data_IF_051897260995
#
_entry.id   IF_051897260995
#
_cell.length_a   1.000
_cell.length_b   1.000
_cell.length_c   1.000
_cell.angle_alpha   90.00
_cell.angle_beta   90.00
_cell.angle_gamma   90.00
#
_symmetry.space_group_name_H-M   'P 1'
#
loop_
_entity.id
_entity.type
_entity.pdbx_description
1 polymer ?
#
# COMPACT_ATOMS: atom_id res chain seq x y z
N UNK A 1 25.56 -8.36 -31.78
CA UNK A 1 24.96 -8.01 -32.67
C UNK A 1 23.18 -8.58 -33.03
N UNK A 2 22.16 -7.83 -32.07
CA UNK A 2 20.81 -7.98 -31.89
C UNK A 2 20.15 -9.35 -31.79
N UNK A 3 20.21 -9.69 -30.47
CA UNK A 3 18.89 -10.62 -29.65
C UNK A 3 17.73 -10.13 -29.47
N UNK A 4 17.06 -10.53 -29.92
CA UNK A 4 15.51 -10.15 -30.60
C UNK A 4 14.58 -9.90 -29.14
N UNK A 5 14.25 -8.63 -29.29
CA UNK A 5 12.86 -7.94 -28.23
C UNK A 5 11.65 -9.04 -28.20
N UNK A 6 11.49 -10.02 -27.31
CA UNK A 6 10.57 -10.75 -27.05
C UNK A 6 9.88 -10.52 -25.80
N UNK A 7 8.86 -9.75 -25.79
CA UNK A 7 7.33 -9.74 -25.11
C UNK A 7 7.39 -8.70 -23.01
N UNK A 8 7.58 -7.84 -23.08
CA UNK A 8 7.56 -6.75 -22.26
C UNK A 8 5.47 -6.64 -22.04
N UNK A 9 5.43 -7.58 -21.22
CA UNK A 9 3.95 -7.80 -21.26
C UNK A 9 3.61 -8.96 -19.65
N UNK A 10 3.56 -8.36 -18.38
CA UNK A 10 2.85 -8.44 -17.52
C UNK A 10 3.33 -7.69 -16.03
N UNK A 11 3.62 -6.31 -15.99
CA UNK A 11 3.82 -5.59 -14.80
C UNK A 11 2.91 -4.72 -14.59
N UNK A 12 1.76 -4.82 -14.72
CA UNK A 12 0.71 -3.63 -14.39
C UNK A 12 -0.82 -4.26 -13.76
N UNK A 13 -0.43 -4.59 -12.58
CA UNK A 13 -0.99 -5.20 -11.41
C UNK A 13 -0.09 -4.99 -10.08
N UNK A 14 -0.10 -3.94 -9.80
CA UNK A 14 0.09 -3.79 -8.50
C UNK A 14 -0.60 -3.08 -7.72
N UNK A 15 -1.54 -2.52 -7.97
CA UNK A 15 -2.79 -1.72 -6.75
C UNK A 15 -3.99 -2.01 -7.36
N UNK A 16 -4.31 -2.24 -8.41
CA UNK A 16 -5.87 -2.29 -8.99
C UNK A 16 -6.17 -3.92 -8.71
N UNK A 17 -5.79 -4.99 -8.54
CA UNK A 17 -6.08 -6.14 -7.67
C UNK A 17 -6.59 -6.69 -6.40
N UNK A 18 -6.03 -5.23 -5.46
CA UNK A 18 -6.24 -5.68 -4.62
C UNK A 18 -7.76 -4.88 -3.82
N UNK A 19 -8.93 -5.70 -3.65
CA UNK A 19 -10.04 -4.81 -3.12
C UNK A 19 -10.27 -4.12 -1.48
N UNK A 20 -9.19 -4.62 -0.77
CA UNK A 20 -8.91 -3.42 0.61
C UNK A 20 -7.60 -4.32 1.09
N UNK A 21 -7.05 -2.83 1.70
CA UNK A 21 -5.42 -2.57 1.84
C UNK A 21 -5.61 -2.06 2.91
N UNK A 22 -5.16 -2.36 4.36
CA UNK A 22 -5.14 -1.75 5.79
C UNK A 22 -3.46 -1.91 6.55
N UNK A 23 -2.87 -0.92 6.19
CA UNK A 23 -1.22 -1.16 6.37
C UNK A 23 -0.96 -0.20 7.61
N UNK A 24 -0.49 -0.80 8.57
CA UNK A 24 -0.05 -0.27 9.81
C UNK A 24 1.66 -0.23 9.90
N UNK A 25 2.05 0.75 9.65
CA UNK A 25 3.53 0.94 9.90
C UNK A 25 3.55 1.82 11.40
N UNK A 26 4.38 0.25 12.30
CA UNK A 26 4.68 1.16 13.28
C UNK A 26 5.96 1.29 13.72
N UNK A 27 6.60 2.80 14.34
CA UNK A 27 7.97 3.35 14.25
C UNK A 27 8.32 2.38 15.85
N UNK A 28 9.37 1.80 15.92
CA UNK A 28 9.92 1.20 17.20
C UNK A 28 11.23 1.50 17.49
N UNK A 29 12.02 2.24 16.85
CA UNK A 29 13.17 2.90 17.12
C UNK A 29 13.90 3.90 15.61
N UNK A 30 15.17 4.02 16.11
CA UNK A 30 15.43 5.10 15.11
C UNK A 30 15.92 5.34 13.47
N UNK A 31 15.31 3.66 13.41
CA UNK A 31 16.11 2.73 12.36
C UNK A 31 15.57 1.70 11.87
N UNK A 32 14.10 0.96 13.16
CA UNK A 32 13.38 -0.01 13.39
C UNK A 32 12.55 0.37 12.87
N UNK A 33 10.79 -0.75 12.37
CA UNK A 33 9.95 -0.32 12.33
C UNK A 33 9.14 -1.69 12.63
N UNK A 34 8.38 -1.83 12.97
CA UNK A 34 6.88 -3.34 12.28
C UNK A 34 5.81 -2.93 11.28
N UNK A 35 5.76 -3.64 10.36
CA UNK A 35 4.50 -3.08 9.49
C UNK A 35 3.90 -4.72 9.94
N UNK A 36 2.24 -4.13 10.36
CA UNK A 36 1.33 -5.21 9.90
C UNK A 36 0.21 -4.91 9.26
N UNK A 37 -0.97 -5.74 8.74
CA UNK A 37 -1.74 -5.80 7.97
C UNK A 37 -2.23 -6.57 7.14
N UNK A 38 -2.68 -5.83 6.44
CA UNK A 38 -3.51 -7.14 4.78
C UNK A 38 -3.63 -6.05 3.69
N UNK A 39 -3.37 -7.17 2.89
CA UNK A 39 -4.07 -7.01 1.40
C UNK A 39 -5.35 -8.05 0.74
N UNK A 40 -6.33 -7.53 0.79
CA UNK A 40 -7.25 -8.61 -0.08
C UNK A 40 -8.11 -8.49 -1.66
N UNK A 41 -7.81 -9.58 -1.53
CA UNK A 41 -8.09 -9.63 -3.46
C UNK A 41 -9.05 -11.04 -3.27
N UNK A 42 -9.75 -10.98 -4.62
CA UNK A 42 -10.94 -12.08 -5.13
C UNK A 42 -10.15 -13.06 -5.72
N UNK A 43 -10.03 -14.28 -4.83
CA UNK A 43 -9.55 -15.28 -5.17
C UNK A 43 -9.58 -15.92 -7.15
N UNK A 44 -10.64 -15.21 -7.85
CA UNK A 44 -10.36 -14.99 -9.00
C UNK A 44 -9.25 -14.64 -9.92
N UNK A 45 -9.21 -12.97 -9.28
CA UNK A 45 -8.20 -11.92 -9.46
C UNK A 45 -6.87 -12.76 -9.22
N UNK A 46 -7.15 -13.06 -8.16
CA UNK A 46 -5.72 -13.98 -7.73
C UNK A 46 -4.98 -15.02 -8.76
N UNK A 47 -6.05 -15.75 -9.04
CA UNK A 47 -6.07 -17.26 -10.19
C UNK A 47 -5.45 -16.42 -11.16
N UNK A 48 -5.85 -15.40 -11.64
CA UNK A 48 -5.83 -14.83 -13.06
C UNK A 48 -3.63 -13.90 -12.97
N UNK A 49 -3.70 -13.33 -11.50
CA UNK A 49 -2.32 -12.62 -11.35
C UNK A 49 -1.32 -14.00 -11.01
N UNK A 50 -1.25 -15.27 -10.93
CA UNK A 50 -0.16 -16.16 -10.89
C UNK A 50 -0.33 -16.95 -9.60
N UNK A 51 -1.54 -16.29 -8.94
CA UNK A 51 -1.61 -17.53 -7.96
C UNK A 51 -1.15 -17.25 -6.32
N UNK A 52 -1.13 -18.07 -5.25
CA UNK A 52 -1.24 -17.65 -4.26
C UNK A 52 0.15 -17.09 -4.01
N UNK A 53 1.40 -17.76 -4.48
CA UNK A 53 3.12 -17.56 -3.95
C UNK A 53 3.47 -16.22 -4.51
N UNK A 54 3.11 -15.88 -5.10
CA UNK A 54 3.07 -14.03 -5.87
C UNK A 54 2.26 -13.22 -5.12
N UNK A 55 1.37 -13.86 -4.33
CA UNK A 55 0.63 -12.24 -3.83
C UNK A 55 0.77 -12.60 -2.48
N UNK A 56 1.73 -13.38 -2.05
CA UNK A 56 1.70 -13.97 -0.50
C UNK A 56 2.91 -14.78 0.01
N UNK A 57 3.90 -13.71 -0.04
CA UNK A 57 5.33 -14.51 0.40
C UNK A 57 5.77 -14.99 1.93
N UNK A 58 5.50 -15.91 2.14
CA UNK A 58 5.70 -16.58 4.16
C UNK A 58 7.44 -15.75 4.15
N UNK A 59 8.36 -16.26 3.25
CA UNK A 59 9.43 -15.80 3.52
C UNK A 59 9.73 -14.09 3.42
N UNK A 60 8.68 -13.05 2.99
CA UNK A 60 8.45 -12.02 3.18
C UNK A 60 7.98 -11.79 4.29
N UNK A 61 7.25 -12.17 5.46
CA UNK A 61 6.25 -11.88 6.72
C UNK A 61 5.06 -12.13 6.38
N UNK A 62 4.78 -12.71 5.25
CA UNK A 62 2.74 -12.65 4.63
C UNK A 62 2.94 -14.33 4.89
N UNK A 63 1.02 -14.39 5.13
CA UNK A 63 0.14 -15.77 5.77
C UNK A 63 -0.80 -14.91 5.23
N UNK A 64 -1.38 -16.09 3.94
CA UNK A 64 -2.27 -16.12 3.34
C UNK A 64 -3.32 -16.87 4.03
N UNK A 65 -4.37 -16.35 3.89
CA UNK A 65 -5.91 -17.08 4.28
C UNK A 65 -6.74 -16.97 3.23
N UNK A 66 -7.19 -17.69 2.41
CA UNK A 66 -7.57 -18.13 1.58
C UNK A 66 -9.59 -18.82 1.77
N UNK A 67 -10.32 -18.35 1.18
CA UNK A 67 -11.29 -18.70 0.70
C UNK A 67 -11.81 -18.72 -1.00
N UNK A 68 -13.22 -19.58 -0.85
CA UNK A 68 -14.14 -19.71 -2.30
C UNK A 68 -13.78 -18.65 -2.77
N UNK A 69 -13.88 -17.45 -1.96
CA UNK A 69 -14.05 -15.94 -3.09
C UNK A 69 -13.20 -14.73 -2.51
N UNK A 70 -11.96 -15.21 -1.58
CA UNK A 70 -11.62 -13.98 -1.12
C UNK A 70 -10.06 -14.39 -0.60
N UNK A 71 -9.19 -13.77 -1.21
CA UNK A 71 -7.69 -14.11 -0.44
C UNK A 71 -7.06 -13.01 0.26
N UNK A 72 -6.98 -13.06 1.32
CA UNK A 72 -5.81 -11.67 2.05
C UNK A 72 -4.87 -12.34 2.61
N UNK A 73 -3.67 -11.93 2.31
CA UNK A 73 -2.37 -11.77 3.01
C UNK A 73 -2.12 -10.74 3.97
N UNK A 74 -2.09 -11.65 5.30
CA UNK A 74 -1.80 -10.69 6.13
C UNK A 74 -0.39 -10.68 6.61
N UNK A 75 0.28 -9.76 6.61
CA UNK A 75 1.83 -8.86 6.99
C UNK A 75 2.33 -8.77 8.30
N UNK A 76 3.15 -9.08 8.72
CA UNK A 76 4.29 -9.20 10.08
C UNK A 76 5.30 -8.90 9.11
N UNK A 77 5.94 -7.87 9.42
CA UNK A 77 7.30 -7.46 8.98
C UNK A 77 8.02 -6.65 9.86
N UNK A 78 8.86 -7.29 10.37
CA UNK A 78 9.69 -6.51 11.79
C UNK A 78 11.33 -6.45 11.08
N UNK A 79 11.62 -5.25 11.13
CA UNK A 79 13.13 -5.14 10.93
C UNK A 79 13.22 -3.82 10.61
N UNK A 80 14.86 -3.08 9.72
CA UNK A 80 15.01 -2.09 10.04
C UNK A 80 14.26 -1.20 8.92
N UNK A 81 14.17 -0.40 8.36
CA UNK A 81 13.50 0.59 7.22
C UNK A 81 13.88 0.35 5.92
N UNK A 82 14.96 -0.15 6.33
CA UNK A 82 15.37 -0.75 4.61
C UNK A 82 14.74 -2.23 4.32
N UNK A 83 14.34 -2.67 5.02
CA UNK A 83 13.67 -4.00 5.20
C UNK A 83 12.21 -3.92 5.40
N UNK A 84 11.66 -2.92 5.90
CA UNK A 84 10.15 -2.88 5.59
C UNK A 84 9.55 -1.72 5.61
N UNK A 85 10.28 -0.89 4.37
CA UNK A 85 9.99 -0.62 3.14
C UNK A 85 10.88 -0.97 1.90
N UNK A 86 10.74 -2.43 1.82
CA UNK A 86 11.73 -2.74 0.65
C UNK A 86 10.28 -3.40 -0.21
N UNK A 87 10.71 -2.99 -1.81
CA UNK A 87 9.86 -2.90 -2.79
C UNK A 87 10.26 -3.63 -4.30
N UNK A 88 9.57 -3.78 -4.96
CA UNK A 88 10.25 -4.15 -6.17
C UNK A 88 10.68 -2.88 -7.05
N UNK A 89 11.71 -2.96 -7.69
CA UNK A 89 12.52 -2.07 -8.39
C UNK A 89 11.46 -1.47 -9.86
N UNK A 90 11.65 0.34 -9.04
CA UNK A 90 10.56 1.01 -9.56
C UNK A 90 9.41 1.09 -9.12
N UNK A 91 8.76 0.35 -8.28
CA UNK A 91 7.79 0.68 -7.52
C UNK A 91 8.47 1.95 -6.16
N UNK A 92 7.15 2.75 -6.10
CA UNK A 92 7.21 3.94 -4.93
C UNK A 92 7.09 3.67 -3.89
N UNK A 93 8.26 3.57 -2.84
CA UNK A 93 8.34 3.00 -1.69
C UNK A 93 8.38 3.96 -0.13
N UNK A 94 7.61 3.63 0.83
CA UNK A 94 7.88 4.89 2.07
C UNK A 94 9.63 5.49 2.21
N UNK A 95 9.51 6.58 2.49
CA UNK A 95 10.80 6.49 3.10
C UNK A 95 10.73 7.29 4.51
N UNK A 96 11.81 6.32 5.81
CA UNK A 96 12.36 7.49 6.91
C UNK A 96 13.51 8.07 7.17
N UNK A 97 13.37 9.44 7.96
CA UNK A 97 14.22 9.73 8.45
C UNK A 97 14.59 9.93 9.75
N UNK A 98 15.51 9.60 10.76
CA UNK A 98 15.41 10.20 11.81
C UNK A 98 15.87 11.75 11.94
N UNK A 99 15.51 12.03 12.86
CA UNK A 99 15.52 13.75 12.83
C UNK A 99 16.32 13.76 14.33
N UNK A 100 16.21 13.00 14.90
CA UNK A 100 17.22 12.97 16.48
C UNK A 100 15.91 12.80 17.49
N UNK A 101 16.49 13.45 19.07
CA UNK A 101 15.49 13.08 20.12
C UNK A 101 14.19 12.43 20.10
N UNK A 102 14.57 10.91 19.81
CA UNK A 102 13.58 9.60 19.83
C UNK A 102 12.34 9.89 18.45
N UNK A 103 12.69 10.98 17.74
CA UNK A 103 12.09 11.14 16.48
C UNK A 103 12.36 10.97 14.70
N UNK A 104 10.89 10.32 14.19
CA UNK A 104 11.68 10.07 13.22
C UNK A 104 10.25 10.27 12.17
N UNK A 105 10.70 11.15 10.90
CA UNK A 105 9.63 11.64 9.74
C UNK A 105 9.63 10.09 8.94
N UNK A 106 8.51 10.15 8.60
CA UNK A 106 7.94 8.77 7.40
C UNK A 106 7.30 9.68 6.30
N UNK A 107 7.30 9.46 5.37
CA UNK A 107 7.12 9.92 3.99
C UNK A 107 6.36 9.08 3.14
N UNK A 108 4.72 8.76 2.78
CA UNK A 108 4.40 7.70 1.91
C UNK A 108 4.09 8.68 0.22
N UNK A 109 4.57 7.91 -0.61
CA UNK A 109 4.44 8.58 -1.74
C UNK A 109 3.16 8.50 -2.44
N UNK A 110 1.84 8.64 -1.94
CA UNK A 110 0.61 8.25 -1.94
C UNK A 110 0.36 8.80 -3.61
N UNK A 111 1.16 10.31 -4.21
CA UNK A 111 0.75 10.63 -5.48
C UNK A 111 0.89 9.43 -6.78
N UNK A 112 2.62 8.84 -6.26
CA UNK A 112 2.89 8.03 -7.19
C UNK A 112 2.16 6.79 -7.00
N UNK A 113 1.98 6.24 -6.12
CA UNK A 113 1.33 4.73 -5.76
C UNK A 113 -0.38 5.17 -6.35
N UNK A 114 -0.74 5.89 -6.10
CA UNK A 114 -2.02 6.36 -7.14
C UNK A 114 -2.07 6.52 -8.70
N UNK A 115 -0.79 7.04 -9.32
CA UNK A 115 -0.48 7.71 -10.47
C UNK A 115 -1.14 6.48 -11.85
N UNK A 116 -0.84 5.20 -11.46
CA UNK A 116 -1.42 3.96 -12.48
C UNK A 116 -3.06 4.29 -12.29
N UNK A 117 -3.77 4.53 -11.21
CA UNK A 117 -5.62 4.32 -10.75
C UNK A 117 -6.05 5.21 -12.55
N UNK A 118 -4.96 6.41 -12.24
CA UNK A 118 -5.10 7.66 -13.24
C UNK A 118 -5.59 7.47 -14.64
N UNK A 119 -4.58 6.43 -15.10
CA UNK A 119 -4.32 5.79 -16.54
C UNK A 119 -6.17 5.19 -17.23
N UNK A 120 -6.31 4.19 -16.05
CA UNK A 120 -7.39 3.37 -15.95
C UNK A 120 -8.89 4.21 -15.58
N UNK A 121 -8.86 5.41 -15.25
CA UNK A 121 -9.65 6.38 -14.93
C UNK A 121 -10.20 6.81 -16.17
N UNK A 122 -9.24 7.42 -17.32
CA UNK A 122 -9.41 7.85 -18.73
C UNK A 122 -9.97 6.93 -20.21
N UNK A 123 -10.41 5.61 -19.07
CA UNK A 123 -10.97 4.66 -20.23
C UNK A 123 -12.34 4.37 -19.25
N UNK A 124 -13.51 4.88 -19.72
CA UNK A 124 -15.14 4.75 -19.54
C UNK A 124 -15.91 3.13 -19.18
N UNK A 125 -14.93 2.46 -20.35
CA UNK A 125 -15.17 0.86 -20.68
C UNK A 125 -14.47 0.25 -18.93
N UNK A 126 -13.09 0.25 -19.24
CA UNK A 126 -12.66 -0.04 -17.98
C UNK A 126 -13.02 0.42 -16.52
N UNK A 127 -13.01 1.92 -16.43
CA UNK A 127 -13.63 1.87 -15.17
C UNK A 127 -15.17 1.53 -15.12
N UNK A 128 -16.00 1.19 -15.97
CA UNK A 128 -17.43 0.57 -15.65
C UNK A 128 -17.42 -0.96 -15.28
N UNK A 129 -16.66 -1.50 -15.64
CA UNK A 129 -16.05 -2.77 -15.10
C UNK A 129 -15.73 -2.62 -13.62
N UNK A 130 -14.70 -1.72 -13.76
CA UNK A 130 -13.75 -2.11 -12.41
C UNK A 130 -14.73 -1.21 -10.64
N UNK A 131 -15.56 -0.40 -11.41
CA UNK A 131 -16.52 -0.18 -10.50
C UNK A 131 -17.24 -0.83 -9.50
N UNK A 132 -17.44 -1.88 -9.99
CA UNK A 132 -18.77 -2.54 -9.13
C UNK A 132 -17.35 -3.58 -8.01
N UNK A 133 -16.38 -3.68 -8.56
CA UNK A 133 -15.17 -4.72 -7.62
C UNK A 133 -14.37 -3.71 -6.83
N UNK A 134 -14.66 -1.73 -7.06
CA UNK A 134 -13.98 -1.25 -6.01
C UNK A 134 -15.19 -0.90 -5.13
N UNK A 135 -16.44 -1.49 -5.06
CA UNK A 135 -17.86 -0.48 -4.01
C UNK A 135 -17.52 -1.19 -2.70
N UNK A 136 -17.73 -0.54 -1.95
CA UNK A 136 -17.68 -0.95 -0.56
C UNK A 136 -16.14 -0.99 0.42
N UNK A 137 -15.03 -0.70 -0.60
CA UNK A 137 -13.72 -0.92 -0.27
C UNK A 137 -12.69 -0.34 0.05
N UNK A 138 -11.89 -0.28 0.72
CA UNK A 138 -10.85 0.51 0.86
C UNK A 138 -9.27 0.56 1.20
N UNK A 139 -8.76 2.02 0.93
CA UNK A 139 -7.58 1.49 0.92
C UNK A 139 -6.77 2.72 2.12
N UNK A 140 -6.42 2.23 3.19
CA UNK A 140 -5.89 2.56 4.66
C UNK A 140 -4.57 2.38 4.86
N UNK A 141 -3.83 3.64 4.67
CA UNK A 141 -2.21 3.20 5.59
C UNK A 141 -2.32 4.18 6.62
N UNK A 142 -1.72 3.54 7.92
CA UNK A 142 -1.22 4.17 8.96
C UNK A 142 -0.04 4.27 9.59
N UNK A 143 0.28 5.39 10.18
CA UNK A 143 1.87 5.53 11.16
C UNK A 143 1.43 5.52 12.32
N UNK A 144 2.12 4.57 13.49
CA UNK A 144 1.83 4.68 15.05
C UNK A 144 3.42 4.73 15.37
N UNK A 145 3.35 5.22 16.60
CA UNK A 145 4.44 4.94 17.52
C UNK A 145 3.99 5.51 18.92
N UNK A 146 4.66 6.01 19.89
CA UNK A 146 4.44 6.36 21.18
C UNK A 146 4.04 7.71 21.17
N UNK A 147 3.81 8.61 20.48
CA UNK A 147 3.35 9.96 19.94
C UNK A 147 3.37 10.23 18.57
N UNK A 148 2.19 11.11 17.62
CA UNK A 148 2.48 11.68 16.61
C UNK A 148 2.74 13.11 16.94
N UNK A 149 3.62 13.52 16.53
CA UNK A 149 3.97 14.77 16.81
C UNK A 149 3.68 15.92 15.85
N UNK A 150 3.52 15.47 14.34
CA UNK A 150 3.28 15.93 12.91
C UNK A 150 2.47 15.32 12.00
N UNK A 151 1.13 15.48 11.52
CA UNK A 151 1.02 14.47 10.24
C UNK A 151 0.19 15.62 9.36
N UNK A 152 0.06 15.30 8.29
CA UNK A 152 -1.06 16.17 7.29
C UNK A 152 -2.08 15.25 6.76
N UNK A 153 -2.17 13.89 7.36
CA UNK A 153 -3.33 12.81 7.52
C UNK A 153 -4.26 13.12 8.73
N UNK A 154 -4.71 12.28 9.21
CA UNK A 154 -5.98 12.12 9.88
C UNK A 154 -5.37 11.67 11.05
N UNK A 155 -5.18 12.69 12.28
CA UNK A 155 -4.75 11.96 13.66
C UNK A 155 -5.90 11.37 14.57
N UNK A 156 -5.43 9.93 14.90
CA UNK A 156 -6.36 9.52 15.62
C UNK A 156 -6.30 10.38 17.57
N UNK A 157 -7.60 9.54 17.94
CA UNK A 157 -8.02 10.56 19.67
C UNK A 157 -7.30 10.15 20.66
N UNK A 158 -6.08 9.14 20.37
CA UNK A 158 -5.61 9.18 21.09
C UNK A 158 -3.89 9.48 21.07
N UNK A 159 -3.97 10.02 19.85
CA UNK A 159 -2.46 10.81 19.23
C UNK A 159 -1.38 9.82 19.11
N UNK A 160 -1.68 8.87 18.47
CA UNK A 160 -0.64 7.57 18.87
C UNK A 160 -0.25 6.83 17.47
N UNK A 161 -1.59 7.08 16.52
CA UNK A 161 -1.46 7.25 14.99
C UNK A 161 -2.11 8.16 13.87
N UNK A 162 -1.49 8.45 13.02
CA UNK A 162 -2.14 9.02 12.13
C UNK A 162 -2.41 8.59 10.79
N UNK A 163 -3.48 8.36 9.97
CA UNK A 163 -3.81 7.59 9.02
C UNK A 163 -4.08 8.43 7.70
N UNK A 164 -4.31 7.56 6.52
CA UNK A 164 -5.00 7.74 5.34
C UNK A 164 -5.86 7.01 4.58
N UNK A 165 -6.54 7.17 4.66
CA UNK A 165 -7.51 6.89 4.03
C UNK A 165 -8.68 7.26 2.77
N UNK A 166 -8.67 6.14 1.69
CA UNK A 166 -10.01 6.49 1.10
C UNK A 166 -10.72 5.28 0.40
N UNK A 167 -12.03 5.58 -0.33
CA UNK A 167 -12.67 4.38 -0.71
C UNK A 167 -11.93 4.07 -2.16
N UNK A 168 -11.98 2.78 -2.00
CA UNK A 168 -10.72 2.91 -3.57
C UNK A 168 -12.22 2.92 -4.82
N UNK A 169 -13.25 3.18 -4.96
CA UNK A 169 -14.35 3.88 -6.38
C UNK A 169 -14.05 4.69 -6.12
N UNK A 170 -13.53 5.92 -5.57
CA UNK A 170 -13.57 6.89 -5.33
C UNK A 170 -12.12 7.49 -6.59
N UNK A 171 -11.24 6.70 -6.54
CA UNK A 171 -10.33 6.88 -7.55
C UNK A 171 -10.56 6.92 -8.92
N UNK A 172 -11.74 6.36 -9.21
CA UNK A 172 -12.45 6.18 -10.68
C UNK A 172 -13.05 7.75 -10.66
N UNK A 173 -13.00 8.55 -9.93
CA UNK A 173 -13.90 10.12 -10.03
C UNK A 173 -12.96 10.72 -10.86
N UNK A 174 -13.12 11.51 -11.46
CA UNK A 174 -12.66 12.94 -12.21
C UNK A 174 -12.08 14.06 -11.37
N UNK A 175 -12.43 14.13 -9.73
CA UNK A 175 -12.14 15.19 -8.36
C UNK A 175 -11.90 14.46 -7.62
N UNK A 176 -11.36 13.45 -7.64
CA UNK A 176 -10.25 12.22 -7.07
C UNK A 176 -8.75 12.79 -7.05
N UNK A 177 -8.42 13.33 -5.98
CA UNK A 177 -6.83 13.99 -5.51
C UNK A 177 -6.57 13.17 -4.34
N UNK A 178 -5.28 12.68 -4.40
CA UNK A 178 -4.40 12.39 -2.96
C UNK A 178 -3.32 13.38 -2.95
N UNK A 179 -2.86 13.80 -1.59
CA UNK A 179 -1.64 14.44 -1.70
C UNK A 179 -0.66 13.49 -2.26
N UNK A 180 0.74 14.36 -2.87
CA UNK A 180 1.65 13.56 -3.62
C UNK A 180 2.45 12.96 -2.23
N UNK A 181 2.19 13.76 -0.87
CA UNK A 181 3.13 12.79 0.51
C UNK A 181 2.00 12.87 1.53
N UNK A 182 1.64 11.40 1.82
CA UNK A 182 1.34 11.35 3.12
C UNK A 182 2.36 11.58 4.34
N UNK A 183 3.09 12.22 5.16
CA UNK A 183 3.76 12.78 6.00
C UNK A 183 3.65 12.34 7.41
N UNK A 184 4.33 11.70 8.23
CA UNK A 184 3.98 11.94 9.48
C UNK A 184 5.19 11.74 10.18
N UNK A 185 5.68 12.74 11.34
CA UNK A 185 6.80 12.95 12.36
C UNK A 185 5.93 11.72 13.45
N UNK A 186 7.42 10.86 14.02
CA UNK A 186 6.48 9.85 15.23
C UNK A 186 7.68 10.18 16.37
N UNK A 187 7.44 10.16 17.43
CA UNK A 187 7.74 9.47 18.78
C UNK A 187 8.32 8.04 18.61
N UNK A 188 9.16 7.86 18.98
CA UNK A 188 9.35 6.06 19.02
C UNK A 188 9.58 5.78 20.78
#
# INVERSE_FOLDING_TARGET
MRLISLAAAATAVTLAGCVDVDMTTTITGADSATLTGFMEVETEILNMMGGAESFCDAEEGGTLEMTDTVARCNMLVEGSFAEVFEGEPGEPVPTATDLGDGTVRIEFPLGEMTAETGEMREDPQAAAMMRPMLEGHSFTMRVAGAEIISTNGTLSDDGRSAYFTFPLVDVLSEDFSVPDVFEAVVRY
#
